data_IF_928164564175
#
_entry.id   IF_928164564175
#
_cell.length_a   1.000
_cell.length_b   1.000
_cell.length_c   1.000
_cell.angle_alpha   90.00
_cell.angle_beta   90.00
_cell.angle_gamma   90.00
#
_symmetry.space_group_name_H-M   'P 1'
#
loop_
_entity.id
_entity.type
_entity.pdbx_description
1 polymer ?
#
# COMPACT_ATOMS: atom_id res chain seq x y z
N UNK A 1 -12.39 4.48 3.83
CA UNK A 1 -11.75 5.29 4.59
C UNK A 1 -11.08 6.05 2.72
N UNK A 2 -10.14 7.67 3.17
CA UNK A 2 -10.31 7.84 2.63
C UNK A 2 -8.46 8.29 2.47
N UNK A 3 -7.28 7.44 2.45
CA UNK A 3 -6.39 7.93 1.66
C UNK A 3 -5.57 8.92 1.30
N UNK A 4 -4.66 9.59 1.71
CA UNK A 4 -4.41 10.94 0.75
C UNK A 4 -3.56 10.01 -0.08
N UNK A 5 -3.34 11.45 -1.51
CA UNK A 5 -2.77 11.14 -2.91
C UNK A 5 -1.26 10.78 -2.57
N UNK A 6 -1.08 9.72 -3.18
CA UNK A 6 0.70 9.18 -3.31
C UNK A 6 0.81 9.42 -4.36
N UNK A 7 2.08 10.00 -4.64
CA UNK A 7 3.17 10.83 -5.61
C UNK A 7 4.13 9.02 -6.09
N UNK A 8 3.91 7.92 -6.84
CA UNK A 8 4.55 6.51 -6.53
C UNK A 8 5.87 7.36 -7.39
N UNK A 9 6.29 8.48 -7.58
CA UNK A 9 7.34 8.50 -8.22
C UNK A 9 8.37 8.91 -7.12
N UNK A 10 7.81 9.49 -6.29
CA UNK A 10 8.82 9.84 -5.14
C UNK A 10 8.85 8.80 -4.10
N UNK A 11 8.09 7.61 -4.42
CA UNK A 11 8.23 6.95 -2.91
C UNK A 11 9.74 6.72 -2.96
N UNK A 12 9.91 5.90 -2.09
CA UNK A 12 11.29 5.04 -1.10
C UNK A 12 10.97 3.60 -2.25
N UNK A 13 12.19 3.28 -2.09
CA UNK A 13 12.55 1.28 -2.26
C UNK A 13 11.89 0.46 -0.90
N UNK A 14 11.58 0.77 -0.11
CA UNK A 14 11.31 0.21 1.44
C UNK A 14 10.78 1.51 2.57
N UNK A 15 9.30 0.95 3.10
CA UNK A 15 9.07 1.73 3.94
C UNK A 15 8.85 0.77 5.46
N UNK A 16 9.04 1.31 6.33
CA UNK A 16 8.53 0.63 7.68
C UNK A 16 7.39 0.88 8.31
N UNK A 17 6.88 -0.28 9.09
CA UNK A 17 5.73 -0.14 9.50
C UNK A 17 5.29 1.50 10.12
N UNK A 18 6.20 1.92 10.62
CA UNK A 18 5.43 3.17 11.36
C UNK A 18 5.73 4.57 9.93
N UNK A 19 6.58 4.30 9.26
CA UNK A 19 6.65 5.11 8.02
C UNK A 19 5.15 4.99 7.34
N UNK A 20 4.63 3.68 6.97
CA UNK A 20 3.72 3.05 5.81
C UNK A 20 2.79 4.36 6.83
N UNK A 21 2.32 3.90 8.04
CA UNK A 21 1.11 4.59 9.17
C UNK A 21 1.49 6.17 8.54
N UNK A 22 2.36 6.63 8.55
CA UNK A 22 2.65 8.54 8.51
C UNK A 22 2.28 8.60 6.95
N UNK A 23 2.72 7.73 5.79
CA UNK A 23 2.75 7.67 4.85
C UNK A 23 1.00 7.76 4.59
N UNK A 24 0.75 7.00 5.11
CA UNK A 24 -1.03 7.03 4.80
C UNK A 24 -2.17 7.71 5.74
N UNK A 25 -1.74 8.22 6.48
CA UNK A 25 -2.50 9.01 7.57
C UNK A 25 -3.08 7.93 8.09
N UNK A 26 -2.50 6.74 8.64
CA UNK A 26 -3.36 5.61 9.26
C UNK A 26 -2.67 5.11 10.68
N UNK A 27 -3.81 4.89 11.63
CA UNK A 27 -3.41 4.33 13.06
C UNK A 27 -2.65 2.54 12.33
N UNK A 28 -1.80 2.22 13.35
CA UNK A 28 -1.27 0.40 13.55
C UNK A 28 -2.00 -0.47 13.16
N UNK A 29 -3.09 -0.19 14.25
CA UNK A 29 -3.75 -1.08 14.07
C UNK A 29 -5.09 -1.14 12.31
N UNK A 30 -5.15 0.03 12.03
CA UNK A 30 -6.28 0.26 10.52
C UNK A 30 -5.03 -0.23 9.75
N UNK A 31 -3.96 0.30 9.20
CA UNK A 31 -3.16 -0.55 8.67
C UNK A 31 -3.23 -2.28 8.59
N UNK A 32 -2.69 -2.73 9.86
CA UNK A 32 -2.92 -4.53 10.02
C UNK A 32 -4.41 -4.48 9.34
N UNK A 33 -5.36 -4.16 9.62
CA UNK A 33 -7.06 -4.82 9.24
C UNK A 33 -7.11 -4.32 7.71
N UNK A 34 -6.56 -3.43 7.01
CA UNK A 34 -5.56 -3.22 5.83
C UNK A 34 -5.22 -3.98 5.29
N UNK A 35 -3.83 -4.43 5.96
CA UNK A 35 -3.15 -5.69 5.21
C UNK A 35 -3.70 -7.22 5.49
N UNK A 36 -4.06 -7.18 6.44
CA UNK A 36 -5.48 -8.57 6.09
C UNK A 36 -6.38 -8.38 5.34
N UNK A 37 -7.32 -7.63 5.23
CA UNK A 37 -8.31 -7.41 4.13
C UNK A 37 -7.85 -7.84 2.89
N UNK A 38 -6.62 -7.06 2.53
CA UNK A 38 -5.83 -7.37 0.96
C UNK A 38 -4.48 -8.21 1.00
N UNK A 39 -4.66 -9.10 1.96
CA UNK A 39 -3.41 -10.05 1.59
C UNK A 39 -2.09 -9.48 1.55
N UNK A 40 -1.77 -8.83 2.20
CA UNK A 40 -0.14 -7.67 1.93
C UNK A 40 0.13 -7.93 3.42
N UNK A 41 1.28 -8.56 3.12
CA UNK A 41 2.36 -9.04 4.42
C UNK A 41 3.44 -8.04 4.51
N UNK A 42 4.18 -7.50 5.74
CA UNK A 42 5.16 -6.92 5.71
C UNK A 42 6.14 -7.83 5.58
N UNK A 43 7.98 -7.30 5.33
CA UNK A 43 8.52 -8.18 5.07
C UNK A 43 9.52 -7.91 5.84
N UNK A 44 10.73 -8.41 6.32
CA UNK A 44 12.05 -7.88 6.80
C UNK A 44 12.76 -7.82 6.03
N UNK A 45 13.64 -6.86 6.01
CA UNK A 45 14.82 -6.19 5.12
C UNK A 45 15.74 -6.60 5.75
N UNK A 46 17.48 -6.34 5.46
CA UNK A 46 18.88 -7.57 5.74
C UNK A 46 19.30 -6.62 7.22
N UNK A 47 18.82 -5.94 7.63
CA UNK A 47 18.69 -5.27 8.59
C UNK A 47 17.97 -5.87 9.56
N UNK A 48 17.02 -6.20 9.57
CA UNK A 48 15.74 -6.97 10.52
C UNK A 48 14.65 -6.59 11.23
N UNK A 49 14.53 -5.36 9.86
CA UNK A 49 13.39 -4.20 10.46
C UNK A 49 12.39 -4.48 9.10
N UNK A 50 10.84 -4.69 10.13
CA UNK A 50 9.60 -4.78 9.52
C UNK A 50 8.87 -3.55 8.64
N UNK A 51 8.77 -4.30 7.06
CA UNK A 51 7.85 -2.96 6.23
C UNK A 51 7.53 -3.32 5.20
N UNK A 52 7.71 -2.56 4.16
CA UNK A 52 6.92 -2.86 2.72
C UNK A 52 7.45 -2.82 1.66
N UNK A 53 8.07 -3.15 0.55
CA UNK A 53 8.57 -2.68 -0.69
C UNK A 53 7.79 -1.24 -0.93
N UNK A 54 8.02 -0.80 -2.50
CA UNK A 54 7.23 0.02 -3.10
C UNK A 54 6.51 -0.53 -3.74
N UNK A 55 6.34 -1.12 -4.47
CA UNK A 55 5.35 -2.71 -5.21
C UNK A 55 4.10 -3.03 -4.05
N UNK A 56 4.21 -3.32 -2.94
CA UNK A 56 2.81 -3.77 -1.95
C UNK A 56 2.65 -2.57 -1.02
N UNK A 57 3.20 -1.36 -1.14
CA UNK A 57 2.93 -0.05 -0.73
C UNK A 57 1.96 1.15 -1.86
N UNK A 58 2.27 0.49 -2.97
CA UNK A 58 1.55 0.87 -4.12
C UNK A 58 0.51 0.73 -4.67
N UNK A 59 0.33 -1.07 -4.74
CA UNK A 59 -0.77 -2.33 -4.27
C UNK A 59 -1.77 -1.41 -3.45
N UNK A 60 -1.35 -1.79 -1.73
CA UNK A 60 -2.34 -1.20 -0.87
C UNK A 60 -2.95 -0.04 -1.17
N UNK A 61 -2.03 1.37 -1.43
CA UNK A 61 -2.69 2.36 -1.17
C UNK A 61 -3.47 2.65 -2.54
N UNK A 62 -3.66 1.79 -3.68
CA UNK A 62 -4.36 1.97 -4.84
C UNK A 62 -5.87 1.31 -4.53
N UNK A 63 -5.68 0.56 -4.06
CA UNK A 63 -6.80 -0.30 -3.48
C UNK A 63 -7.69 0.24 -2.32
N UNK A 64 -6.42 0.81 -0.82
CA UNK A 64 -7.37 1.71 -0.36
C UNK A 64 -8.07 3.00 -1.00
N UNK A 65 -7.45 3.49 -1.83
CA UNK A 65 -7.74 4.83 -2.75
C UNK A 65 -9.03 4.63 -3.22
N UNK A 66 -9.23 3.93 -4.14
CA UNK A 66 -10.43 3.65 -4.86
C UNK A 66 -11.26 2.43 -3.80
N UNK A 67 -11.32 2.22 -2.58
CA UNK A 67 -11.83 2.29 -1.43
C UNK A 67 -13.13 2.43 -1.54
N UNK A 68 -14.26 2.58 -2.03
CA UNK A 68 -15.64 3.60 -2.14
C UNK A 68 -15.82 4.42 -3.03
N UNK A 69 -14.73 4.85 -4.27
CA UNK A 69 -15.45 5.61 -5.18
C UNK A 69 -15.48 4.18 -6.20
N UNK A 70 -16.23 4.78 -6.66
CA UNK A 70 -17.23 3.27 -7.49
C UNK A 70 -16.77 3.36 -8.95
N UNK A 71 -15.14 2.81 -9.00
CA UNK A 71 -14.70 2.43 -10.34
C UNK A 71 -14.70 0.91 -10.47
N UNK A 72 -15.49 0.31 -11.44
CA UNK A 72 -15.68 -0.93 -11.90
C UNK A 72 -14.13 -1.51 -11.14
N UNK A 73 -14.17 -2.64 -10.59
CA UNK A 73 -12.98 -3.49 -11.03
C UNK A 73 -12.80 -4.16 -11.86
N UNK A 74 -11.42 -3.40 -12.47
CA UNK A 74 -11.04 -3.97 -14.24
C UNK A 74 -9.78 -3.23 -14.16
N UNK A 75 -9.07 -2.07 -13.66
CA UNK A 75 -7.99 -1.54 -14.06
C UNK A 75 -6.66 -2.50 -13.83
N UNK A 76 -6.74 -3.01 -13.87
CA UNK A 76 -5.44 -3.86 -12.90
C UNK A 76 -5.39 -5.41 -14.16
N UNK A 77 -6.23 -5.55 -15.48
CA UNK A 77 -5.54 -6.26 -16.36
C UNK A 77 -5.08 -5.36 -17.21
N UNK A 78 -3.57 -4.94 -16.63
CA UNK A 78 -2.42 -4.11 -17.99
C UNK A 78 -1.32 -5.44 -18.30
N UNK A 79 -1.97 -5.42 -19.46
CA UNK A 79 -1.57 -6.91 -19.73
C UNK A 79 -0.01 -6.40 -20.26
N UNK A 80 0.74 -7.30 -19.78
CA UNK A 80 2.26 -7.10 -19.91
C UNK A 80 2.72 -6.83 -21.17
N UNK A 81 2.21 -7.25 -21.70
CA UNK A 81 2.73 -6.98 -23.93
C UNK A 81 1.36 -5.84 -24.10
N UNK A 82 0.51 -5.00 -24.06
CA UNK A 82 -0.35 -4.22 -24.65
C UNK A 82 0.58 -2.99 -25.33
#
# INVERSE_FOLDING_TARGET
>A
MSVPYINYKQLEEFYTIKGTCELFEMGKSELKAACEKYNVQPRQNEIGAYGFVKYDICRLHNLLYHEGRNQTANAWEDDPWA
#
